data_IF_360662296946
#
_entry.id   IF_360662296946
#
_cell.length_a   1.000
_cell.length_b   1.000
_cell.length_c   1.000
_cell.angle_alpha   90.00
_cell.angle_beta   90.00
_cell.angle_gamma   90.00
#
_symmetry.space_group_name_H-M   'P 1'
#
loop_
_entity.id
_entity.type
_entity.pdbx_description
1 polymer ?
#
# COMPACT_ATOMS: atom_id res chain seq x y z
N UNK A 1 5.56 18.75 3.66
CA UNK A 1 6.15 20.10 3.84
C UNK A 1 4.89 20.80 4.29
N UNK A 2 4.93 20.78 6.27
CA UNK A 2 3.92 21.30 6.69
C UNK A 2 4.29 21.32 8.41
N UNK A 3 3.50 22.10 8.78
CA UNK A 3 3.89 22.01 10.66
C UNK A 3 2.93 20.44 11.11
N UNK A 4 3.38 19.42 11.90
CA UNK A 4 2.82 18.42 12.14
C UNK A 4 1.53 18.65 12.85
N UNK A 5 1.36 20.35 13.59
CA UNK A 5 -0.26 20.72 13.73
C UNK A 5 -1.23 20.78 13.29
N UNK A 6 -0.61 21.25 12.12
CA UNK A 6 -1.33 21.13 10.06
C UNK A 6 -1.68 20.21 10.02
N UNK A 7 -0.79 18.57 10.05
CA UNK A 7 -1.34 17.88 9.57
C UNK A 7 -2.01 16.51 10.58
N UNK A 8 -1.86 16.67 12.03
CA UNK A 8 -3.13 16.29 13.23
C UNK A 8 -4.52 16.80 12.72
N UNK A 9 -4.74 18.06 11.91
CA UNK A 9 -5.73 18.47 11.49
C UNK A 9 -6.38 18.06 10.38
N UNK A 10 -5.64 17.38 9.43
CA UNK A 10 -5.88 16.72 7.68
C UNK A 10 -7.66 15.72 8.56
N UNK A 11 -8.29 16.46 7.44
CA UNK A 11 -8.91 15.42 7.26
C UNK A 11 -9.39 14.79 5.46
N UNK A 12 -10.28 13.71 5.45
CA UNK A 12 -10.49 13.03 4.16
C UNK A 12 -10.75 13.73 2.85
N UNK A 13 -11.88 14.97 3.48
CA UNK A 13 -12.29 16.26 2.30
C UNK A 13 -10.78 16.93 1.93
N UNK A 14 -9.87 17.36 2.84
CA UNK A 14 -8.50 18.18 2.19
C UNK A 14 -7.74 17.40 1.49
N UNK A 15 -8.03 16.01 0.79
CA UNK A 15 -7.08 15.59 -0.36
C UNK A 15 -8.26 15.29 -1.57
N UNK A 16 -7.56 15.73 -2.08
CA UNK A 16 -7.97 15.19 -3.72
C UNK A 16 -7.50 15.02 -5.24
N UNK A 17 -7.47 14.24 -5.82
CA UNK A 17 -6.44 13.53 -6.94
C UNK A 17 -6.42 14.86 -7.89
N UNK A 18 -4.91 15.01 -8.10
CA UNK A 18 -4.66 16.48 -9.29
C UNK A 18 -3.53 15.32 -10.02
N UNK A 19 -4.19 15.01 -11.30
CA UNK A 19 -3.54 14.74 -12.18
C UNK A 19 -2.79 13.38 -11.97
N UNK A 20 -1.36 13.19 -12.03
CA UNK A 20 -0.44 12.70 -11.41
C UNK A 20 -0.08 12.52 -10.10
N UNK A 21 -0.52 13.50 -8.97
CA UNK A 21 -0.01 14.01 -7.70
C UNK A 21 -1.73 13.69 -6.68
N UNK A 22 -1.31 13.95 -5.60
CA UNK A 22 -2.75 14.24 -4.96
C UNK A 22 -2.02 15.41 -3.94
N UNK A 23 -3.37 16.14 -4.28
CA UNK A 23 -3.51 17.78 -4.00
C UNK A 23 -3.91 17.80 -2.32
N UNK A 24 -3.01 18.62 -1.41
CA UNK A 24 -3.48 18.53 -0.15
C UNK A 24 -3.88 20.19 0.58
N UNK A 25 -5.32 20.23 0.48
CA UNK A 25 -5.44 21.94 0.79
C UNK A 25 -5.61 21.89 2.18
N UNK A 26 -5.09 22.66 2.84
CA UNK A 26 -4.90 22.93 4.33
C UNK A 26 -5.79 24.72 5.04
N UNK A 27 -6.77 24.46 5.35
CA UNK A 27 -7.25 25.44 6.08
C UNK A 27 -6.95 26.46 6.76
N UNK A 28 -5.91 26.00 7.97
CA UNK A 28 -5.36 26.60 8.62
C UNK A 28 -3.87 26.68 8.19
N UNK A 29 -2.80 27.27 8.19
CA UNK A 29 -0.97 27.23 7.83
C UNK A 29 -0.77 28.83 9.08
N UNK A 30 0.84 28.62 9.17
CA UNK A 30 2.04 29.39 9.80
C UNK A 30 0.83 30.69 9.54
N UNK A 31 0.83 31.25 7.99
CA UNK A 31 0.32 32.56 7.66
C UNK A 31 -1.09 32.74 7.28
N UNK A 32 -1.92 31.96 7.70
CA UNK A 32 -2.88 31.91 7.57
C UNK A 32 -3.52 31.46 8.60
N UNK A 33 -3.67 31.85 9.72
CA UNK A 33 -4.13 31.13 11.03
C UNK A 33 -5.84 30.98 11.35
N UNK A 34 -6.41 32.31 10.67
CA UNK A 34 -7.97 32.38 10.67
C UNK A 34 -8.10 31.79 9.52
N UNK A 35 -7.38 31.29 8.79
CA UNK A 35 -7.86 30.28 7.32
C UNK A 35 -9.11 31.12 6.20
N UNK A 36 -8.79 32.38 6.10
CA UNK A 36 -9.60 32.75 5.17
C UNK A 36 -8.45 33.35 4.14
N UNK A 37 -7.18 33.05 4.03
CA UNK A 37 -6.54 33.32 2.80
C UNK A 37 -6.45 31.83 1.75
N UNK A 38 -5.94 32.42 0.31
CA UNK A 38 -6.13 31.44 -0.51
C UNK A 38 -5.90 30.11 -0.06
N UNK A 39 -6.41 29.00 -0.83
CA UNK A 39 -6.26 27.87 -0.50
C UNK A 39 -5.98 26.91 -1.34
N UNK A 40 -4.48 27.69 -1.52
CA UNK A 40 -3.24 26.81 -2.35
C UNK A 40 -3.54 25.06 -2.25
N UNK A 41 -3.08 24.11 -2.95
CA UNK A 41 -2.82 22.74 -2.92
C UNK A 41 -1.42 22.55 -2.94
N UNK A 42 -0.94 21.80 -2.01
CA UNK A 42 0.40 21.60 -2.06
C UNK A 42 0.52 19.82 -2.09
N UNK A 43 0.99 19.73 -3.37
CA UNK A 43 0.85 18.19 -4.37
C UNK A 43 2.23 17.53 -3.81
N UNK A 44 1.28 16.48 -3.17
CA UNK A 44 1.99 15.00 -2.71
C UNK A 44 2.51 14.24 -3.85
N UNK A 45 3.79 14.03 -4.04
CA UNK A 45 3.82 12.71 -5.23
C UNK A 45 4.18 10.84 -4.36
N UNK A 46 3.63 10.05 -5.34
CA UNK A 46 4.65 9.00 -4.77
C UNK A 46 6.06 9.13 -5.09
N UNK A 47 6.60 7.82 -4.40
CA UNK A 47 8.23 7.88 -4.74
C UNK A 47 7.64 6.16 -4.98
N UNK A 48 7.59 5.56 -6.58
CA UNK A 48 7.70 4.20 -6.56
C UNK A 48 8.99 3.63 -6.42
N UNK A 49 10.09 4.01 -6.81
CA UNK A 49 11.43 3.25 -6.51
C UNK A 49 11.70 3.38 -4.15
N UNK A 50 10.85 3.92 -3.90
CA UNK A 50 11.09 4.07 -2.35
C UNK A 50 9.86 3.68 -1.87
N UNK A 51 9.77 2.32 -1.74
CA UNK A 51 8.28 2.20 -0.79
C UNK A 51 8.38 2.50 0.45
N UNK A 52 9.51 2.76 1.18
CA UNK A 52 10.01 2.80 2.45
C UNK A 52 9.53 4.20 2.94
N UNK A 53 9.91 5.01 2.49
CA UNK A 53 9.58 6.34 2.13
C UNK A 53 8.66 6.81 1.45
N UNK A 54 7.68 6.16 0.81
CA UNK A 54 6.78 6.52 0.04
C UNK A 54 5.26 7.21 0.56
N UNK A 55 4.73 8.04 0.94
CA UNK A 55 3.76 8.32 1.73
C UNK A 55 2.62 7.64 1.20
N UNK A 56 2.54 7.45 -0.21
CA UNK A 56 0.90 6.93 -1.18
C UNK A 56 1.36 5.24 -0.59
N UNK A 57 2.40 4.85 -0.14
CA UNK A 57 2.60 3.33 0.38
C UNK A 57 2.32 3.29 1.70
N UNK A 58 2.64 4.26 2.16
CA UNK A 58 2.46 4.41 4.02
C UNK A 58 0.40 4.69 4.18
N UNK A 59 0.44 5.47 3.44
CA UNK A 59 -1.13 5.76 3.70
C UNK A 59 -1.96 4.11 3.01
N UNK A 60 -1.98 3.49 1.94
CA UNK A 60 -1.93 2.76 2.07
C UNK A 60 -2.18 1.50 2.88
N UNK A 61 -1.00 1.35 3.40
CA UNK A 61 -0.91 0.46 4.68
C UNK A 61 -1.68 0.66 5.96
N UNK A 62 -1.47 2.00 5.89
CA UNK A 62 -2.51 2.50 7.13
C UNK A 62 -3.91 2.18 6.98
N UNK A 63 -4.46 2.51 6.15
CA UNK A 63 -6.04 2.47 5.93
C UNK A 63 -6.44 0.62 5.28
N UNK A 64 -5.35 -0.01 4.90
CA UNK A 64 -5.45 -1.53 4.65
C UNK A 64 -6.15 -1.89 5.71
N UNK A 65 -4.63 -1.74 7.00
CA UNK A 65 -4.95 -2.13 8.36
C UNK A 65 -5.98 -1.56 9.35
N UNK A 66 -7.10 -0.22 8.90
CA UNK A 66 -8.15 0.11 9.11
C UNK A 66 -9.13 0.13 8.33
N UNK A 67 -9.83 -0.80 8.30
CA UNK A 67 -11.04 -0.78 7.10
C UNK A 67 -12.35 -0.10 7.71
N UNK A 68 -12.39 -0.12 8.80
CA UNK A 68 -13.42 0.95 9.71
C UNK A 68 -13.20 1.76 9.95
N UNK A 69 -12.01 2.45 8.88
CA UNK A 69 -12.22 4.59 9.23
C UNK A 69 -13.02 5.39 8.77
N UNK A 70 -13.67 6.13 9.00
CA UNK A 70 -14.75 6.90 8.83
C UNK A 70 -14.26 7.95 8.00
N UNK A 71 -15.13 8.63 7.33
CA UNK A 71 -15.02 10.13 6.70
C UNK A 71 -14.65 10.88 7.87
N UNK A 72 -14.02 11.97 7.59
CA UNK A 72 -13.32 12.98 8.46
C UNK A 72 -11.61 13.27 8.84
N UNK A 73 -11.08 13.02 10.62
CA UNK A 73 -9.79 13.10 10.50
C UNK A 73 -9.31 11.57 9.95
N UNK A 74 -7.82 12.57 9.50
CA UNK A 74 -7.31 11.01 9.13
C UNK A 74 -6.34 10.58 9.52
N UNK A 75 -6.30 11.11 10.79
CA UNK A 75 -5.93 10.44 11.90
C UNK A 75 -6.33 10.60 13.38
N UNK A 76 -7.20 9.95 13.45
CA UNK A 76 -8.40 10.11 14.62
C UNK A 76 -8.27 9.85 15.63
N UNK A 77 -8.33 10.91 17.25
CA UNK A 77 -7.82 10.91 18.48
C UNK A 77 -7.29 11.74 18.66
N UNK A 78 -6.89 12.05 19.85
CA UNK A 78 -6.32 12.69 20.44
C UNK A 78 -5.01 13.46 21.07
N UNK A 79 -4.37 14.49 20.39
CA UNK A 79 -2.90 14.80 20.79
C UNK A 79 -1.07 13.87 20.04
N UNK A 80 -2.87 13.64 18.73
CA UNK A 80 -1.75 13.06 18.13
C UNK A 80 -0.30 13.72 17.47
N UNK A 81 -0.41 14.67 16.96
CA UNK A 81 1.22 15.92 17.30
C UNK A 81 2.51 15.33 18.30
N UNK A 82 1.43 15.16 19.92
CA UNK A 82 2.48 14.97 20.61
C UNK A 82 2.66 13.23 20.56
N UNK A 83 1.74 12.42 20.70
CA UNK A 83 2.17 10.91 20.46
C UNK A 83 3.55 10.84 19.38
N UNK A 84 2.65 11.47 17.93
CA UNK A 84 4.03 11.17 17.27
C UNK A 84 5.60 11.76 17.25
N UNK A 85 5.52 12.73 17.85
CA UNK A 85 6.84 13.84 18.76
C UNK A 85 7.78 12.81 19.94
N UNK A 86 6.49 12.24 20.28
CA UNK A 86 6.98 11.12 21.40
C UNK A 86 7.67 9.74 20.72
N UNK A 87 7.42 9.29 20.15
CA UNK A 87 7.84 8.34 19.03
C UNK A 87 8.94 8.55 18.03
N UNK A 88 8.81 9.27 17.40
CA UNK A 88 10.46 9.83 16.69
C UNK A 88 11.19 10.31 17.87
N UNK A 89 10.92 10.91 19.03
CA UNK A 89 12.35 10.81 19.55
C UNK A 89 12.64 9.46 19.94
N UNK A 90 11.88 8.56 20.17
CA UNK A 90 12.34 7.19 20.89
C UNK A 90 13.06 6.62 20.06
N UNK A 91 12.47 6.69 19.21
CA UNK A 91 12.98 5.86 17.32
C UNK A 91 14.82 6.60 17.19
N UNK A 92 14.44 8.43 16.98
CA UNK A 92 16.04 9.01 16.56
C UNK A 92 16.77 8.59 17.98
N UNK A 93 16.56 8.57 19.15
CA UNK A 93 17.08 8.21 20.27
C UNK A 93 17.94 6.64 20.39
N UNK A 94 16.82 6.17 19.91
CA UNK A 94 17.57 4.61 19.62
C UNK A 94 18.34 4.20 18.39
N UNK A 95 18.48 5.10 17.44
CA UNK A 95 19.30 5.06 16.68
C UNK A 95 20.55 5.74 16.33
N UNK A 96 20.28 7.42 16.91
CA UNK A 96 21.93 8.04 16.77
C UNK A 96 21.97 8.87 18.03
N UNK A 97 21.22 8.38 19.21
CA UNK A 97 21.80 8.52 20.68
C UNK A 97 21.08 10.30 20.81
N UNK A 98 20.85 10.67 19.60
CA UNK A 98 20.24 12.11 19.90
C UNK A 98 18.69 12.44 20.13
N UNK A 99 18.45 13.80 21.09
CA UNK A 99 17.15 13.72 21.07
C UNK A 99 17.04 15.38 21.18
N UNK A 100 17.76 16.09 20.64
CA UNK A 100 16.70 17.43 19.87
C UNK A 100 16.35 17.48 18.78
N UNK A 101 16.30 16.81 18.33
CA UNK A 101 14.94 16.06 16.56
C UNK A 101 14.06 16.15 17.53
N UNK A 102 13.23 17.14 17.00
CA UNK A 102 11.87 17.20 17.09
C UNK A 102 10.46 17.31 15.72
N UNK A 103 9.53 17.24 16.02
CA UNK A 103 8.80 17.27 14.58
C UNK A 103 8.56 18.10 14.05
N UNK A 104 9.07 19.41 14.70
CA UNK A 104 9.59 20.76 13.43
C UNK A 104 11.09 20.33 12.89
N UNK A 105 11.92 19.49 12.93
CA UNK A 105 13.21 18.97 12.27
C UNK A 105 13.26 18.35 11.07
N UNK A 106 12.02 17.87 10.50
CA UNK A 106 11.08 17.64 9.71
C UNK A 106 10.67 18.55 8.55
N UNK A 107 9.96 19.57 9.07
CA UNK A 107 9.86 20.91 8.30
C UNK A 107 10.96 21.46 7.87
N UNK A 108 11.92 21.57 8.53
CA UNK A 108 12.52 22.58 8.49
C UNK A 108 13.97 22.03 7.32
N UNK A 109 14.28 20.37 7.73
CA UNK A 109 15.06 19.67 7.15
C UNK A 109 14.49 19.19 5.43
N UNK A 110 13.37 19.36 5.40
CA UNK A 110 12.50 19.23 4.07
C UNK A 110 13.41 20.23 3.05
N UNK A 111 13.15 21.67 4.14
CA UNK A 111 13.34 22.90 3.48
C UNK A 111 14.72 23.24 2.58
N UNK A 112 15.55 22.77 3.68
CA UNK A 112 16.86 22.63 3.78
C UNK A 112 17.58 21.77 2.34
N UNK A 113 16.88 20.19 2.55
CA UNK A 113 17.48 19.55 1.42
C UNK A 113 16.45 20.08 -0.09
N UNK A 114 16.06 20.73 0.20
CA UNK A 114 15.18 20.75 -1.17
C UNK A 114 15.60 22.40 -1.82
N UNK A 115 16.74 22.92 -1.04
CA UNK A 115 16.99 24.26 -1.61
C UNK A 115 19.03 24.09 -1.98
N UNK A 116 19.06 22.81 -0.95
CA UNK A 116 20.98 22.63 -1.33
C UNK A 116 21.08 21.01 -1.90
N UNK A 117 19.97 20.04 -2.31
CA UNK A 117 20.30 19.28 -2.89
C UNK A 117 20.48 18.87 -4.25
N UNK A 118 20.20 20.19 -5.04
CA UNK A 118 20.91 20.36 -6.58
C UNK A 118 21.14 22.07 -6.38
N UNK A 119 22.74 22.01 -7.95
CA UNK A 119 22.26 23.73 -8.03
C UNK A 119 20.79 24.06 -9.07
N UNK A 120 19.90 23.13 -9.56
CA UNK A 120 18.69 23.07 -10.52
C UNK A 120 17.48 23.34 -9.77
N UNK A 121 17.17 23.39 -8.02
CA UNK A 121 16.07 22.80 -7.43
C UNK A 121 15.15 23.82 -7.04
N UNK A 122 14.56 23.80 -6.87
CA UNK A 122 12.99 24.55 -6.77
C UNK A 122 13.46 25.81 -6.47
N UNK A 123 12.70 27.01 -6.32
CA UNK A 123 12.95 28.19 -6.55
C UNK A 123 12.83 28.49 -4.39
N UNK A 124 13.51 29.09 -3.71
CA UNK A 124 13.28 29.44 -2.27
C UNK A 124 12.19 29.76 -2.63
N UNK A 125 11.58 31.27 -3.26
CA UNK A 125 10.43 31.55 -2.86
C UNK A 125 9.11 30.46 -2.96
N UNK A 126 9.28 29.22 -4.11
CA UNK A 126 8.22 28.39 -3.73
C UNK A 126 8.43 27.33 -2.04
N UNK A 127 9.59 27.23 -1.99
CA UNK A 127 10.01 26.79 -0.82
C UNK A 127 9.46 27.26 0.73
N UNK A 128 9.71 28.67 0.65
CA UNK A 128 9.09 29.62 1.36
C UNK A 128 7.52 29.61 2.03
N UNK A 129 6.84 29.63 0.81
CA UNK A 129 5.52 29.32 0.31
C UNK A 129 4.98 27.92 0.94
N UNK A 130 5.28 27.13 0.51
CA UNK A 130 4.83 26.07 1.02
C UNK A 130 5.31 25.42 2.42
N UNK A 131 6.87 25.88 2.84
CA UNK A 131 6.65 25.36 4.38
C UNK A 131 5.93 26.46 5.28
N UNK A 132 5.27 27.32 4.61
CA UNK A 132 4.67 28.60 5.40
C UNK A 132 5.51 29.77 5.92
N UNK A 133 6.55 30.09 5.33
CA UNK A 133 7.30 31.23 5.99
C UNK A 133 7.31 32.78 4.79
N UNK A 134 7.41 33.84 5.58
CA UNK A 134 7.15 34.97 4.97
C UNK A 134 8.46 34.94 3.98
N UNK A 135 8.14 35.81 2.97
CA UNK A 135 9.02 36.06 1.89
C UNK A 135 9.67 37.24 2.60
N UNK A 136 9.32 37.90 2.79
CA UNK A 136 9.71 39.59 3.63
C UNK A 136 9.24 40.46 2.40
N UNK A 137 8.62 42.09 3.34
CA UNK A 137 8.98 42.99 2.81
C UNK A 137 7.55 43.04 1.56
N UNK A 138 8.63 43.31 0.36
CA UNK A 138 7.98 43.63 -1.11
C UNK A 138 7.92 42.19 -1.93
N UNK A 139 8.26 41.38 -1.17
CA UNK A 139 7.88 39.93 -2.23
C UNK A 139 7.17 39.20 -1.59
N UNK A 140 6.61 39.49 -0.45
CA UNK A 140 5.34 39.25 0.32
C UNK A 140 4.11 39.19 -0.59
N UNK A 141 4.03 40.68 -1.80
CA UNK A 141 3.07 41.74 -2.45
C UNK A 141 2.82 40.69 -3.86
N UNK A 142 4.11 40.63 -4.49
CA UNK A 142 3.59 39.90 -5.71
C UNK A 142 4.10 38.41 -5.90
N UNK A 143 4.88 38.18 -5.35
CA UNK A 143 5.15 36.38 -4.98
C UNK A 143 4.32 35.83 -4.75
N UNK A 144 3.51 35.06 -5.08
CA UNK A 144 2.45 34.31 -5.02
C UNK A 144 2.56 32.81 -5.20
N UNK A 145 1.75 32.10 -4.61
CA UNK A 145 1.94 30.43 -5.31
C UNK A 145 1.61 30.43 -6.50
N UNK A 146 2.30 29.52 -7.10
CA UNK A 146 2.82 29.17 -8.90
C UNK A 146 2.42 27.59 -8.89
N UNK A 147 1.56 26.89 -9.50
CA UNK A 147 1.30 25.55 -9.20
C UNK A 147 2.51 24.30 -9.58
N UNK A 148 3.02 25.10 -11.00
CA UNK A 148 4.54 24.58 -11.56
C UNK A 148 5.27 24.29 -10.46
N UNK A 149 5.98 25.38 -9.51
CA UNK A 149 6.33 25.39 -8.86
C UNK A 149 6.52 24.79 -7.18
N UNK A 150 5.55 24.65 -6.80
CA UNK A 150 4.80 23.82 -5.74
C UNK A 150 4.91 21.77 -6.52
N UNK A 151 4.74 21.84 -7.53
CA UNK A 151 4.31 20.67 -7.98
C UNK A 151 6.27 20.38 -8.39
N UNK A 152 6.59 21.04 -9.03
CA UNK A 152 8.21 20.92 -8.82
C UNK A 152 8.52 20.55 -8.24
N UNK A 153 8.62 21.45 -6.51
CA UNK A 153 9.10 20.65 -5.18
C UNK A 153 8.45 19.58 -4.48
N UNK A 154 7.16 19.24 -5.12
CA UNK A 154 6.78 18.09 -4.43
C UNK A 154 7.41 16.83 -4.91
N UNK A 155 7.89 17.01 -5.74
CA UNK A 155 8.69 16.11 -6.96
C UNK A 155 9.89 15.23 -6.16
N UNK A 156 10.49 16.94 -5.93
CA UNK A 156 11.98 17.00 -5.65
C UNK A 156 11.78 15.83 -4.17
N UNK A 157 11.05 16.67 -2.75
CA UNK A 157 10.47 16.39 -1.28
C UNK A 157 10.13 15.28 -1.62
N UNK A 158 9.28 14.40 -2.66
CA UNK A 158 8.87 12.94 -2.36
C UNK A 158 10.44 12.23 -2.46
N UNK A 159 11.35 12.85 -3.11
CA UNK A 159 12.84 11.93 -3.01
C UNK A 159 12.96 11.27 -4.22
N UNK A 160 12.29 11.96 -5.63
CA UNK A 160 12.25 11.72 -7.28
C UNK A 160 13.53 11.72 -7.17
N UNK A 161 14.54 10.91 -8.25
CA UNK A 161 15.75 11.20 -9.13
C UNK A 161 15.91 12.39 -9.89
N UNK A 162 16.10 13.89 -9.46
CA UNK A 162 15.91 14.93 -9.84
C UNK A 162 17.03 14.96 -11.25
N UNK A 163 17.83 14.04 -11.29
CA UNK A 163 19.15 14.16 -12.43
C UNK A 163 18.87 13.25 -13.09
N UNK A 164 17.65 12.50 -13.38
CA UNK A 164 17.71 11.13 -14.25
C UNK A 164 15.88 11.86 -14.90
N UNK A 165 15.91 11.62 -16.25
CA UNK A 165 14.70 11.46 -16.71
C UNK A 165 13.27 10.61 -16.02
N UNK A 166 14.30 9.68 -14.72
CA UNK A 166 12.65 8.87 -14.08
C UNK A 166 11.84 9.89 -13.45
N UNK A 167 12.94 10.92 -12.69
CA UNK A 167 11.88 12.32 -11.84
C UNK A 167 10.82 12.45 -12.55
N UNK A 168 10.16 12.41 -13.71
CA UNK A 168 9.53 12.25 -14.28
C UNK A 168 8.59 10.91 -14.03
N UNK A 169 9.01 9.73 -13.86
CA UNK A 169 8.23 9.02 -13.14
C UNK A 169 6.23 9.16 -12.61
N UNK A 170 5.65 8.23 -12.97
CA UNK A 170 3.82 8.13 -12.55
C UNK A 170 4.14 7.52 -11.14
N UNK A 171 3.23 7.76 -10.57
CA UNK A 171 2.52 6.77 -8.78
C UNK A 171 2.18 5.29 -9.77
N UNK A 172 2.27 4.67 -9.36
CA UNK A 172 1.80 3.14 -9.95
C UNK A 172 0.11 3.29 -9.89
N UNK A 173 -0.15 3.61 -10.97
CA UNK A 173 -2.20 3.48 -11.30
C UNK A 173 -2.37 2.25 -12.11
N UNK A 174 -3.52 1.99 -12.29
CA UNK A 174 -4.32 1.04 -13.44
C UNK A 174 -4.76 1.13 -14.74
N UNK A 175 -4.39 0.49 -15.93
CA UNK A 175 -5.10 1.14 -17.01
C UNK A 175 -6.34 1.54 -17.25
N UNK A 176 -7.19 0.68 -16.77
CA UNK A 176 -8.62 0.72 -16.19
C UNK A 176 -8.77 1.11 -14.91
N UNK A 177 -9.65 2.36 -14.82
CA UNK A 177 -9.89 2.81 -13.31
C UNK A 177 -11.22 2.42 -12.94
N UNK A 178 -11.85 1.83 -13.76
CA UNK A 178 -13.00 1.11 -14.01
C UNK A 178 -13.19 -0.04 -13.69
N UNK A 179 -12.23 -1.04 -13.43
CA UNK A 179 -11.84 -2.46 -13.19
C UNK A 179 -12.94 -2.99 -12.27
N UNK A 180 -14.12 -4.10 -12.50
CA UNK A 180 -15.01 -4.53 -11.45
C UNK A 180 -14.24 -5.51 -10.52
N UNK A 181 -12.84 -5.65 -11.15
CA UNK A 181 -12.44 -6.27 -9.41
C UNK A 181 -11.37 -5.54 -8.74
N UNK A 182 -11.09 -4.20 -9.39
CA UNK A 182 -10.53 -3.12 -8.57
C UNK A 182 -11.57 -2.45 -7.84
N UNK A 183 -12.77 -2.36 -8.32
CA UNK A 183 -13.60 -1.89 -7.73
C UNK A 183 -14.28 -2.38 -5.98
N UNK A 184 -14.14 -3.77 -6.36
CA UNK A 184 -14.16 -4.87 -5.58
C UNK A 184 -13.11 -4.60 -4.60
N UNK A 185 -12.01 -4.27 -5.05
CA UNK A 185 -10.46 -4.56 -4.00
C UNK A 185 -10.90 -3.64 -2.75
N UNK A 186 -11.50 -2.32 -3.68
CA UNK A 186 -11.02 -1.00 -3.18
C UNK A 186 -12.29 -1.14 -1.97
N UNK A 187 -13.84 -1.55 -1.81
CA UNK A 187 -14.63 -1.94 -1.35
C UNK A 187 -14.66 -2.69 -0.31
N UNK A 188 -13.75 -3.89 -0.60
CA UNK A 188 -13.52 -4.86 0.53
C UNK A 188 -12.31 -4.44 1.40
N UNK A 189 -11.35 -3.42 1.14
CA UNK A 189 -9.88 -3.48 1.58
C UNK A 189 -10.40 -1.64 2.47
N UNK A 190 -11.13 -1.04 2.06
CA UNK A 190 -11.68 0.28 2.58
C UNK A 190 -12.62 0.70 2.47
N UNK A 191 -13.84 -0.33 2.78
CA UNK A 191 -15.85 -0.25 2.80
C UNK A 191 -15.66 1.38 3.13
N UNK A 192 -15.59 1.70 4.73
CA UNK A 192 -16.00 3.18 4.56
C UNK A 192 -15.43 4.55 4.00
N UNK A 193 -14.32 4.27 3.31
CA UNK A 193 -13.79 5.92 2.56
C UNK A 193 -14.27 5.79 0.89
N UNK A 194 -14.72 3.98 0.56
CA UNK A 194 -15.68 4.24 -0.84
C UNK A 194 -16.19 5.39 -0.95
N UNK A 195 -17.49 5.45 0.03
CA UNK A 195 -18.44 6.84 -0.56
C UNK A 195 -17.62 8.36 -0.61
N UNK A 196 -15.99 8.32 -0.70
CA UNK A 196 -15.68 9.71 -0.27
C UNK A 196 -15.55 10.00 -2.01
N UNK A 197 -15.94 10.85 -2.49
CA UNK A 197 -15.84 11.25 -4.32
C UNK A 197 -14.20 11.66 -3.92
N UNK A 198 -14.11 12.24 -3.50
CA UNK A 198 -12.48 12.86 -3.21
C UNK A 198 -11.50 12.01 -3.14
N UNK A 199 -11.76 11.21 -2.24
CA UNK A 199 -10.80 9.92 -2.28
C UNK A 199 -10.54 8.83 -2.73
N UNK A 200 -11.57 8.53 -4.16
CA UNK A 200 -11.89 7.47 -4.91
C UNK A 200 -10.70 7.21 -5.68
N UNK A 201 -10.08 8.26 -6.21
CA UNK A 201 -8.87 7.94 -7.38
C UNK A 201 -7.71 8.20 -6.16
N UNK A 202 -7.21 8.25 -5.26
CA UNK A 202 -6.20 8.41 -4.09
C UNK A 202 -6.73 7.27 -3.81
N UNK A 203 -7.59 6.35 -3.20
CA UNK A 203 -7.48 5.08 -2.75
C UNK A 203 -7.24 3.62 -4.30
N UNK A 204 -7.42 4.39 -5.31
CA UNK A 204 -7.03 3.39 -6.30
C UNK A 204 -5.25 3.59 -6.37
N UNK A 205 -4.86 4.28 -6.07
CA UNK A 205 -3.71 4.40 -5.89
C UNK A 205 -2.72 4.14 -4.84
N UNK A 206 -3.39 3.99 -3.84
CA UNK A 206 -2.83 3.24 -2.69
C UNK A 206 -3.13 2.02 -2.90
N UNK A 207 -3.94 1.10 -3.52
CA UNK A 207 -4.49 -0.48 -3.79
C UNK A 207 -2.94 -0.67 -5.03
N UNK A 208 -2.84 0.23 -5.77
CA UNK A 208 -1.97 -0.09 -7.35
C UNK A 208 -0.41 0.14 -6.58
N UNK A 209 -0.66 1.13 -5.65
CA UNK A 209 1.08 0.94 -4.89
C UNK A 209 1.35 -0.32 -3.82
N UNK A 210 0.34 -1.18 -3.46
CA UNK A 210 -0.06 -1.92 -2.83
C UNK A 210 0.59 -3.31 -3.96
N UNK A 211 -0.43 -3.18 -4.76
CA UNK A 211 0.19 -4.26 -5.70
C UNK A 211 1.50 -4.34 -6.60
N UNK A 212 2.07 -2.81 -6.81
CA UNK A 212 3.19 -2.75 -7.21
C UNK A 212 4.50 -3.12 -6.38
N UNK A 213 4.00 -3.12 -4.84
CA UNK A 213 5.50 -3.12 -3.88
C UNK A 213 4.50 -4.24 -3.08
N UNK A 214 4.32 -5.62 -3.66
CA UNK A 214 3.17 -6.67 -2.88
C UNK A 214 5.05 -7.82 -2.35
N UNK A 215 5.73 -8.02 -3.56
CA UNK A 215 6.54 -8.81 -3.07
C UNK A 215 7.77 -8.37 -2.09
N UNK A 216 8.21 -6.82 -2.09
CA UNK A 216 8.99 -6.04 -1.29
C UNK A 216 8.05 -5.85 -0.31
N UNK A 217 6.63 -5.77 0.50
CA UNK A 217 6.52 -6.59 1.25
C UNK A 217 6.26 -7.53 2.06
N UNK A 218 5.83 -8.40 1.68
CA UNK A 218 5.75 -9.50 1.86
C UNK A 218 7.58 -9.98 2.49
N UNK A 219 8.28 -9.82 1.80
CA UNK A 219 9.70 -10.07 2.56
C UNK A 219 10.10 -8.92 3.83
N UNK A 220 9.88 -7.64 3.44
CA UNK A 220 10.38 -6.57 4.80
C UNK A 220 9.08 -6.95 5.96
N UNK A 221 7.89 -7.04 5.85
CA UNK A 221 7.24 -7.34 6.99
C UNK A 221 6.95 -8.16 7.73
N UNK A 222 6.87 -8.51 8.93
CA UNK A 222 6.33 -10.05 9.68
C UNK A 222 5.24 -10.26 9.16
N UNK A 223 5.31 -11.85 9.13
CA UNK A 223 4.25 -12.45 9.14
C UNK A 223 3.01 -12.25 9.56
N UNK A 224 3.41 -11.74 11.11
CA UNK A 224 2.19 -11.42 11.66
C UNK A 224 1.70 -10.04 11.63
N UNK A 225 2.13 -9.37 10.69
CA UNK A 225 1.85 -8.12 10.07
C UNK A 225 0.38 -8.17 9.59
N UNK A 226 -0.72 -7.13 10.38
CA UNK A 226 -2.13 -7.18 9.73
C UNK A 226 -2.10 -6.40 8.18
N UNK A 227 -1.79 -6.09 7.86
CA UNK A 227 -1.29 -6.32 6.40
C UNK A 227 -1.27 -7.49 5.88
N UNK A 228 -0.71 -8.81 5.62
CA UNK A 228 -0.68 -9.83 5.15
C UNK A 228 -1.85 -10.12 5.60
N UNK A 229 -3.16 -9.78 6.54
CA UNK A 229 -4.77 -10.73 6.41
C UNK A 229 -5.29 -9.50 6.14
N UNK A 230 -5.41 -8.72 5.11
CA UNK A 230 -6.15 -8.22 4.36
C UNK A 230 -6.37 -8.89 3.40
N UNK A 231 -7.80 -8.21 2.29
CA UNK A 231 -8.30 -8.72 1.23
C UNK A 231 -7.57 -9.26 0.28
N UNK A 232 -6.78 -7.39 -0.01
CA UNK A 232 -5.53 -8.57 -1.22
C UNK A 232 -4.64 -9.09 -1.13
N UNK A 233 -4.15 -9.29 0.01
CA UNK A 233 -3.24 -10.21 0.70
C UNK A 233 -3.74 -11.53 0.45
N UNK A 234 -5.01 -11.69 1.31
CA UNK A 234 -5.28 -12.83 1.13
C UNK A 234 -5.63 -13.68 0.17
N UNK A 235 -5.94 -12.92 -1.21
CA UNK A 235 -6.33 -13.68 -2.35
C UNK A 235 -5.24 -13.42 -3.31
N UNK A 236 -4.73 -14.82 -3.98
CA UNK A 236 -3.71 -14.72 -5.20
C UNK A 236 -4.35 -14.27 -6.15
N UNK A 237 -5.13 -14.57 -6.68
CA UNK A 237 -5.88 -14.46 -8.00
C UNK A 237 -6.19 -12.91 -8.20
N UNK A 238 -6.65 -12.27 -7.23
CA UNK A 238 -6.50 -10.51 -7.23
C UNK A 238 -5.50 -9.88 -7.39
N UNK A 239 -4.66 -10.25 -6.48
CA UNK A 239 -3.46 -9.59 -6.70
C UNK A 239 -2.89 -9.51 -7.92
N UNK A 240 -2.58 -10.98 -8.53
CA UNK A 240 -2.48 -11.29 -9.80
C UNK A 240 -2.95 -10.43 -10.66
N UNK A 241 -4.17 -10.61 -11.06
CA UNK A 241 -5.02 -9.50 -11.70
C UNK A 241 -5.06 -8.49 -12.05
N UNK A 242 -4.85 -7.85 -10.62
CA UNK A 242 -4.24 -6.51 -10.43
C UNK A 242 -2.97 -5.84 -11.08
N UNK A 243 -1.92 -7.24 -10.60
CA UNK A 243 -0.56 -6.67 -10.87
C UNK A 243 -0.78 -6.77 -12.57
N UNK A 244 -1.32 -7.86 -13.48
CA UNK A 244 -1.14 -7.72 -15.36
C UNK A 244 -2.16 -6.58 -15.02
N UNK A 245 -2.84 -5.38 -14.63
CA UNK A 245 -3.83 -4.43 -15.12
C UNK A 245 -2.58 -3.22 -14.33
N UNK A 246 -1.86 -3.09 -13.91
CA UNK A 246 -0.75 -2.17 -13.53
C UNK A 246 -0.06 -1.01 -15.27
N UNK A 247 -0.20 -0.29 -15.24
CA UNK A 247 0.83 0.62 -16.27
C UNK A 247 2.21 0.33 -15.86
N UNK A 248 2.73 -0.12 -16.77
CA UNK A 248 4.30 -0.91 -16.65
C UNK A 248 5.22 0.64 -17.91
N UNK A 249 4.67 1.23 -18.76
CA UNK A 249 4.86 1.97 -19.95
C UNK A 249 4.31 3.51 -19.86
N UNK A 250 4.17 3.89 -20.80
CA UNK A 250 3.69 5.45 -20.92
C UNK A 250 1.90 5.43 -20.83
N UNK A 251 1.44 5.89 -20.02
CA UNK A 251 0.18 6.01 -19.32
C UNK A 251 -0.72 7.00 -20.85
N UNK A 252 -1.91 6.31 -20.58
CA UNK A 252 -2.65 7.09 -21.60
C UNK A 252 -3.54 8.09 -20.85
N UNK A 253 -3.89 8.12 -19.76
CA UNK A 253 -4.53 9.28 -19.78
C UNK A 253 -3.79 9.87 -18.28
N UNK A 254 -2.82 9.96 -18.06
CA UNK A 254 -2.03 10.37 -16.84
C UNK A 254 -0.34 10.65 -17.51
N UNK A 255 -0.66 12.27 -17.60
CA UNK A 255 0.63 13.27 -17.24
C UNK A 255 1.46 13.66 -16.27
N UNK A 256 3.20 13.71 -16.15
CA UNK A 256 4.01 14.18 -15.43
C UNK A 256 3.69 15.29 -14.91
N UNK A 257 3.21 15.99 -14.12
CA UNK A 257 3.49 17.31 -13.90
C UNK A 257 4.31 17.92 -13.07
N UNK A 258 4.74 19.33 -13.32
CA UNK A 258 6.31 19.64 -12.30
C UNK A 258 7.50 19.29 -12.49
N UNK A 259 7.82 18.68 -13.76
CA UNK A 259 8.98 18.34 -14.89
C UNK A 259 9.53 19.60 -15.02
N UNK A 260 10.70 19.34 -14.87
CA UNK A 260 11.30 20.76 -14.78
C UNK A 260 12.16 20.60 -16.82
N UNK A 261 12.58 21.44 -17.38
CA UNK A 261 13.23 21.51 -18.58
C UNK A 261 14.42 20.09 -18.90
N UNK A 262 15.24 20.01 -17.95
CA UNK A 262 16.47 19.92 -18.62
C UNK A 262 15.93 18.17 -17.85
N UNK A 263 14.97 17.72 -17.40
CA UNK A 263 14.68 15.99 -17.17
C UNK A 263 14.11 15.58 -18.66
N UNK A 264 13.59 16.75 -19.22
CA UNK A 264 12.73 16.55 -20.86
C UNK A 264 14.05 16.08 -21.83
N UNK A 265 15.16 17.49 -21.87
CA UNK A 265 16.31 16.92 -22.16
C UNK A 265 17.07 15.20 -22.14
N UNK A 266 16.93 14.99 -20.74
CA UNK A 266 17.27 13.40 -20.27
C UNK A 266 16.58 12.46 -20.59
N UNK A 267 15.45 12.50 -21.03
CA UNK A 267 14.62 11.59 -21.95
C UNK A 267 15.08 11.47 -23.35
N UNK A 268 15.25 12.59 -23.58
CA UNK A 268 15.66 12.83 -24.97
C UNK A 268 17.14 11.85 -25.44
N UNK A 269 17.98 12.56 -24.89
CA UNK A 269 19.66 11.71 -24.02
C UNK A 269 18.98 10.08 -24.16
N UNK A 270 18.05 10.08 -23.46
CA UNK A 270 17.73 8.24 -23.39
C UNK A 270 17.78 7.81 -24.69
N UNK A 271 16.63 8.12 -24.96
CA UNK A 271 16.09 7.95 -26.50
C UNK A 271 16.91 7.66 -27.46
N UNK A 272 17.91 8.65 -27.79
CA UNK A 272 18.66 8.76 -28.50
C UNK A 272 20.21 7.65 -28.10
N UNK A 273 20.53 7.45 -27.10
CA UNK A 273 21.27 6.31 -26.33
C UNK A 273 20.61 5.01 -26.76
N UNK A 274 19.60 4.97 -26.85
CA UNK A 274 18.56 3.45 -26.99
C UNK A 274 18.99 3.21 -28.72
N UNK A 275 18.77 4.10 -29.35
CA UNK A 275 18.85 4.26 -30.78
C UNK A 275 20.02 3.88 -30.86
N UNK A 276 21.18 4.26 -30.65
CA UNK A 276 22.83 3.93 -30.64
C UNK A 276 22.91 2.71 -30.08
N UNK A 277 22.35 1.97 -29.13
CA UNK A 277 22.33 0.69 -28.54
C UNK A 277 21.18 -0.52 -29.55
N UNK A 278 20.82 -0.37 -30.09
CA UNK A 278 20.11 -0.97 -31.26
C UNK A 278 20.74 -0.83 -32.72
N UNK A 279 21.46 0.30 -32.92
CA UNK A 279 22.25 -0.11 -33.93
C UNK A 279 23.03 -1.00 -34.92
N UNK A 280 23.65 -1.83 -33.55
CA UNK A 280 24.91 -2.58 -34.16
C UNK A 280 23.29 -4.15 -34.84
N UNK A 281 22.73 -4.64 -33.70
CA UNK A 281 22.01 -5.54 -34.91
C UNK A 281 21.49 -5.14 -36.06
N UNK A 282 20.73 -4.10 -36.75
CA UNK A 282 20.16 -3.37 -37.71
C UNK A 282 21.16 -3.21 -38.62
N UNK A 283 22.49 -2.99 -38.16
CA UNK A 283 23.65 -2.88 -38.92
C UNK A 283 23.59 -4.34 -39.76
N UNK A 284 24.00 -5.33 -38.73
CA UNK A 284 24.07 -6.34 -38.97
C UNK A 284 23.11 -7.39 -39.63
N UNK A 285 21.98 -6.96 -39.71
CA UNK A 285 21.27 -6.97 -40.32
C UNK A 285 20.39 -6.53 -41.67
N UNK A 286 21.01 -5.26 -42.19
CA UNK A 286 20.75 -4.82 -43.22
C UNK A 286 22.60 -5.40 -44.14
N UNK A 287 23.61 -5.30 -43.38
CA UNK A 287 24.75 -6.07 -44.25
C UNK A 287 24.49 -7.61 -44.31
N UNK A 288 23.64 -8.43 -43.65
CA UNK A 288 23.27 -9.86 -44.13
C UNK A 288 22.19 -9.67 -44.83
N UNK A 289 21.63 -8.73 -44.79
CA UNK A 289 20.19 -8.89 -46.71
C UNK A 289 21.16 -8.38 -47.61
N UNK A 290 22.14 -7.62 -47.64
CA UNK A 290 22.67 -6.75 -48.29
C UNK A 290 23.78 -7.70 -49.16
N UNK A 291 24.16 -8.76 -48.05
CA UNK A 291 24.87 -10.14 -48.80
C UNK A 291 24.26 -11.11 -49.52
N UNK A 292 23.20 -11.12 -48.87
CA UNK A 292 22.00 -11.86 -49.89
C UNK A 292 21.80 -11.82 -50.99
N UNK A 293 21.42 -10.37 -50.84
CA UNK A 293 20.74 -9.45 -52.24
C UNK A 293 22.13 -9.78 -53.18
N UNK A 294 23.28 -8.84 -53.08
CA UNK A 294 24.81 -9.08 -53.37
C UNK A 294 25.31 -10.57 -53.70
N UNK A 295 24.96 -11.13 -53.16
CA UNK A 295 25.73 -12.47 -52.85
C UNK A 295 24.77 -13.73 -53.82
N UNK A 296 23.59 -13.41 -53.89
CA UNK A 296 22.63 -14.06 -54.68
C UNK A 296 23.05 -13.42 -56.43
N UNK A 297 23.55 -12.27 -56.77
CA UNK A 297 23.75 -11.89 -57.58
C UNK A 297 25.28 -12.20 -58.19
N UNK A 298 25.93 -12.34 -57.59
CA UNK A 298 27.35 -13.22 -57.49
C UNK A 298 27.65 -14.70 -57.58
N UNK A 299 26.65 -15.07 -57.48
CA UNK A 299 26.87 -16.76 -57.42
C UNK A 299 27.23 -17.61 -56.11
N UNK A 300 27.47 -17.01 -55.09
CA UNK A 300 27.65 -17.14 -53.77
C UNK A 300 27.25 -17.19 -52.44
N UNK A 301 26.64 -18.48 -52.42
CA UNK A 301 25.90 -19.44 -50.99
C UNK A 301 24.70 -18.39 -50.44
N UNK A 302 23.82 -19.26 -50.13
CA UNK A 302 22.57 -18.39 -49.61
C UNK A 302 23.23 -19.44 -47.77
N UNK A 303 21.95 -18.81 -46.70
CA UNK A 303 21.26 -18.76 -45.82
C UNK A 303 21.06 -20.33 -45.88
N UNK A 304 20.71 -21.32 -46.64
CA UNK A 304 20.19 -22.32 -46.48
C UNK A 304 21.60 -23.63 -46.32
N UNK A 305 22.48 -23.01 -47.45
CA UNK A 305 23.83 -23.69 -47.28
C UNK A 305 24.27 -23.73 -46.06
N UNK A 306 24.53 -22.55 -45.12
CA UNK A 306 24.49 -22.12 -43.76
C UNK A 306 24.15 -22.78 -42.72
N UNK A 307 22.62 -22.69 -42.54
CA UNK A 307 21.87 -23.29 -42.27
C UNK A 307 21.48 -24.89 -42.23
N UNK A 308 21.98 -25.85 -43.48
CA UNK A 308 22.09 -26.77 -43.58
C UNK A 308 23.70 -27.57 -43.04
N UNK A 309 24.47 -26.59 -43.00
CA UNK A 309 26.17 -27.39 -42.80
C UNK A 309 25.93 -27.13 -41.37
N UNK A 310 25.26 -26.00 -40.18
CA UNK A 310 25.23 -26.08 -38.70
C UNK A 310 24.15 -27.44 -38.49
N UNK A 311 22.87 -27.53 -38.99
CA UNK A 311 22.84 -28.78 -38.99
C UNK A 311 23.29 -30.09 -38.60
N UNK A 312 23.68 -29.90 -39.80
CA UNK A 312 25.05 -31.23 -40.31
C UNK A 312 25.92 -31.39 -39.08
N UNK A 313 26.68 -30.43 -38.69
CA UNK A 313 27.67 -29.92 -37.62
C UNK A 313 27.19 -30.63 -36.31
N UNK A 314 25.81 -30.15 -36.30
CA UNK A 314 25.27 -30.27 -34.44
C UNK A 314 24.81 -31.79 -34.26
N UNK A 315 24.20 -32.79 -35.24
CA UNK A 315 24.18 -33.81 -35.62
C UNK A 315 25.76 -34.54 -35.14
N UNK A 316 26.80 -34.28 -36.04
CA UNK A 316 27.43 -34.92 -35.72
C UNK A 316 28.61 -34.47 -34.16
N UNK A 317 27.98 -33.71 -33.62
CA UNK A 317 28.32 -33.32 -32.45
C UNK A 317 27.79 -33.86 -30.89
N UNK A 318 26.82 -34.67 -31.72
CA UNK A 318 26.11 -35.55 -30.42
C UNK A 318 24.83 -34.77 -29.65
N UNK A 319 24.98 -33.28 -30.25
CA UNK A 319 24.03 -32.57 -29.09
C UNK A 319 22.12 -32.70 -29.57
N UNK A 320 22.33 -33.08 -30.74
CA UNK A 320 20.66 -33.04 -31.15
C UNK A 320 19.88 -34.73 -30.33
N UNK A 321 19.71 -34.74 -29.31
CA UNK A 321 18.25 -35.29 -29.09
C UNK A 321 16.87 -34.76 -28.47
N UNK A 322 16.22 -34.67 -29.27
CA UNK A 322 14.90 -34.37 -29.32
C UNK A 322 14.16 -35.18 -28.36
N UNK A 323 13.89 -34.94 -26.98
CA UNK A 323 12.81 -35.33 -26.04
C UNK A 323 12.05 -34.82 -25.44
N UNK A 324 10.46 -34.77 -25.37
CA UNK A 324 10.00 -33.73 -24.56
C UNK A 324 10.10 -33.80 -23.27
N UNK A 325 10.51 -32.52 -22.67
CA UNK A 325 10.09 -32.09 -21.07
C UNK A 325 8.83 -31.78 -20.95
N UNK A 326 7.93 -32.29 -20.56
CA UNK A 326 6.41 -31.86 -20.20
C UNK A 326 7.39 -30.58 -18.57
N UNK A 327 6.66 -29.43 -18.98
CA UNK A 327 6.31 -28.30 -17.99
C UNK A 327 5.56 -28.42 -17.40
N UNK A 328 5.82 -28.86 -15.69
CA UNK A 328 4.91 -28.90 -15.19
C UNK A 328 3.76 -27.88 -15.13
N UNK A 329 2.50 -28.12 -15.48
CA UNK A 329 1.59 -27.03 -15.67
C UNK A 329 1.84 -26.96 -14.02
N UNK A 330 1.30 -25.46 -13.55
CA UNK A 330 0.80 -25.05 -12.13
C UNK A 330 -0.47 -26.03 -11.93
N UNK A 331 -0.12 -26.84 -11.29
CA UNK A 331 -1.49 -27.07 -10.36
C UNK A 331 -2.24 -26.26 -10.34
N UNK A 332 -3.53 -26.15 -10.78
CA UNK A 332 -4.22 -25.62 -10.63
C UNK A 332 -4.61 -26.48 -8.90
N UNK A 333 -4.35 -25.54 -8.07
CA UNK A 333 -4.89 -26.05 -6.42
C UNK A 333 -6.51 -26.08 -6.38
N UNK A 334 -6.94 -27.13 -6.39
CA UNK A 334 -8.69 -27.40 -6.10
C UNK A 334 -8.93 -26.95 -4.99
N UNK A 335 -10.14 -26.09 -4.73
CA UNK A 335 -10.55 -25.25 -3.63
C UNK A 335 -10.69 -26.01 -1.90
N UNK A 336 -9.76 -27.16 -2.35
CA UNK A 336 -9.98 -28.22 -0.78
C UNK A 336 -8.72 -27.20 0.09
N UNK A 337 -9.03 -27.80 1.46
CA UNK A 337 -8.10 -27.22 2.32
C UNK A 337 -6.68 -27.81 2.57
N UNK A 338 -5.48 -27.04 2.56
CA UNK A 338 -4.25 -28.09 2.36
C UNK A 338 -3.84 -28.73 4.06
N UNK A 339 -3.60 -29.68 3.56
CA UNK A 339 -3.13 -30.20 4.80
C UNK A 339 -1.93 -31.10 5.46
N UNK A 340 -1.11 -30.08 6.45
CA UNK A 340 0.42 -30.02 6.68
C UNK A 340 0.44 -31.85 7.40
N UNK A 341 1.46 -32.33 7.54
CA UNK A 341 2.16 -33.45 8.07
C UNK A 341 3.05 -33.22 9.05
N UNK A 342 2.91 -32.89 10.53
CA UNK A 342 4.21 -33.04 11.21
C UNK A 342 3.87 -33.57 12.62
N UNK A 343 4.67 -33.60 13.34
CA UNK A 343 4.60 -34.07 14.84
C UNK A 343 3.56 -35.72 14.80
N UNK A 344 3.84 -36.53 13.76
CA UNK A 344 3.47 -37.75 13.55
C UNK A 344 1.82 -37.77 13.40
N UNK A 345 1.06 -36.08 12.95
CA UNK A 345 -0.37 -36.04 12.61
C UNK A 345 -0.77 -35.21 11.45
N UNK A 346 -1.84 -35.21 10.98
CA UNK A 346 -2.21 -34.23 10.32
C UNK A 346 -2.97 -32.87 10.69
N UNK A 347 -2.50 -31.79 10.26
CA UNK A 347 -2.82 -30.41 10.78
C UNK A 347 -3.35 -29.59 9.69
N UNK A 348 -4.25 -28.53 9.77
CA UNK A 348 -4.93 -27.84 8.98
C UNK A 348 -3.93 -26.49 9.00
N UNK A 349 -2.86 -26.11 9.17
CA UNK A 349 -1.84 -24.92 9.67
C UNK A 349 -0.69 -25.54 9.87
N UNK A 350 0.07 -24.58 8.98
CA UNK A 350 1.86 -25.23 8.48
C UNK A 350 2.26 -24.98 10.13
N UNK A 351 3.39 -25.76 10.08
CA UNK A 351 4.28 -25.52 11.45
C UNK A 351 4.67 -24.48 11.85
N UNK A 352 5.13 -23.39 10.71
CA UNK A 352 5.60 -22.43 11.42
C UNK A 352 4.37 -21.04 11.84
N UNK A 353 3.13 -21.49 11.70
CA UNK A 353 1.79 -20.88 11.46
C UNK A 353 2.12 -20.12 13.02
N UNK A 354 2.00 -18.41 12.76
CA UNK A 354 2.14 -17.49 13.63
C UNK A 354 0.44 -17.00 13.42
N UNK A 355 -0.01 -16.06 15.08
CA UNK A 355 -1.52 -15.59 14.56
C UNK A 355 -1.29 -14.15 14.46
N UNK A 356 -1.94 -13.65 13.32
CA UNK A 356 -1.76 -12.23 12.86
C UNK A 356 -2.08 -11.30 14.11
N UNK A 357 -1.71 -10.20 14.24
CA UNK A 357 -1.64 -9.08 15.02
C UNK A 357 -2.72 -8.35 14.49
N UNK A 358 -3.60 -9.03 14.65
CA UNK A 358 -4.92 -8.21 14.11
C UNK A 358 -5.70 -7.12 15.12
N UNK A 359 -6.51 -6.76 14.39
CA UNK A 359 -8.06 -5.86 15.73
C UNK A 359 -9.05 -7.08 15.32
N UNK A 360 -9.89 -6.48 15.78
CA UNK A 360 -10.89 -7.87 16.13
C UNK A 360 -12.04 -7.83 14.47
N UNK A 361 -11.83 -7.07 13.65
CA UNK A 361 -11.98 -7.18 12.44
C UNK A 361 -11.38 -7.91 11.34
N UNK A 362 -9.99 -7.77 11.45
CA UNK A 362 -8.95 -9.19 10.84
C UNK A 362 -9.19 -9.94 11.36
N UNK A 363 -9.61 -10.45 12.72
CA UNK A 363 -9.67 -11.71 13.18
C UNK A 363 -11.24 -12.29 12.49
N UNK A 364 -12.30 -11.30 12.65
CA UNK A 364 -12.88 -11.64 12.23
C UNK A 364 -13.07 -12.32 10.71
N UNK A 365 -12.55 -11.34 9.76
CA UNK A 365 -12.55 -11.86 8.34
C UNK A 365 -11.74 -13.23 8.42
N UNK A 366 -10.34 -13.27 8.77
CA UNK A 366 -10.13 -14.53 8.94
C UNK A 366 -10.50 -15.82 9.50
N UNK A 367 -11.88 -15.43 10.85
CA UNK A 367 -12.27 -16.61 10.98
C UNK A 367 -13.54 -16.85 9.94
N UNK A 368 -14.06 -16.34 9.10
CA UNK A 368 -14.92 -16.71 7.90
C UNK A 368 -14.25 -17.27 6.84
N UNK A 369 -13.10 -16.93 6.25
CA UNK A 369 -11.97 -16.86 4.91
C UNK A 369 -11.03 -17.73 4.92
N UNK A 370 -10.49 -17.42 6.21
CA UNK A 370 -9.24 -17.96 5.76
C UNK A 370 -8.14 -17.35 5.44
N UNK A 371 -6.86 -17.22 4.62
CA UNK A 371 -5.70 -17.10 4.11
C UNK A 371 -5.66 -17.73 2.77
N UNK A 372 -6.09 -17.55 1.91
CA UNK A 372 -5.49 -18.47 0.49
C UNK A 372 -4.14 -18.31 0.18
N UNK A 373 -3.61 -16.72 0.45
CA UNK A 373 -2.15 -16.79 0.25
C UNK A 373 -1.55 -17.99 0.55
N UNK A 374 -1.61 -18.42 2.26
CA UNK A 374 -0.85 -18.96 2.74
C UNK A 374 -1.29 -20.46 3.00
N UNK A 375 -2.79 -20.59 2.48
CA UNK A 375 -2.75 -22.12 2.56
C UNK A 375 -3.61 -22.21 3.52
N UNK A 376 -4.15 -21.09 4.73
CA UNK A 376 -4.80 -21.49 5.71
C UNK A 376 -6.49 -21.68 5.24
N UNK A 377 -7.00 -22.59 6.25
CA UNK A 377 -8.26 -22.19 5.92
C UNK A 377 -9.39 -21.48 6.97
N UNK A 378 -10.74 -21.47 7.02
CA UNK A 378 -11.03 -20.64 7.73
C UNK A 378 -10.74 -20.89 9.08
N UNK A 379 -10.31 -20.04 10.07
CA UNK A 379 -10.02 -20.45 10.98
C UNK A 379 -11.33 -20.83 12.06
N UNK A 380 -12.62 -20.26 11.49
CA UNK A 380 -13.63 -21.30 12.31
C UNK A 380 -13.73 -22.93 12.20
N UNK A 381 -13.26 -23.69 11.27
CA UNK A 381 -12.69 -25.39 10.92
C UNK A 381 -11.10 -25.93 11.82
N UNK A 382 -10.61 -24.78 11.96
CA UNK A 382 -9.50 -25.53 12.89
C UNK A 382 -9.83 -25.74 14.46
N UNK A 383 -9.20 -26.84 15.09
CA UNK A 383 -9.36 -27.73 16.63
C UNK A 383 -8.09 -26.99 17.22
N UNK A 384 -7.88 -26.90 18.26
CA UNK A 384 -6.33 -26.84 18.92
C UNK A 384 -5.39 -27.58 19.11
N UNK A 385 -5.62 -28.58 18.29
CA UNK A 385 -4.76 -30.03 17.41
C UNK A 385 -4.12 -29.29 16.69
N UNK A 386 -4.43 -28.56 15.54
CA UNK A 386 -4.02 -28.28 14.31
C UNK A 386 -3.22 -27.19 14.94
N UNK A 387 -2.86 -26.16 16.05
CA UNK A 387 -1.94 -25.63 16.52
C UNK A 387 -0.85 -25.60 16.87
N UNK A 388 0.72 -25.48 15.95
CA UNK A 388 1.91 -25.87 16.34
C UNK A 388 2.60 -26.16 18.04
N UNK A 389 1.94 -24.76 18.63
CA UNK A 389 2.69 -24.32 19.56
C UNK A 389 1.36 -24.09 20.76
N UNK A 390 1.73 -25.28 21.92
CA UNK A 390 0.37 -25.26 23.09
C UNK A 390 0.07 -23.71 23.52
N UNK A 391 1.03 -22.59 23.34
CA UNK A 391 0.91 -21.71 23.89
C UNK A 391 0.16 -20.81 22.71
N UNK A 392 -0.17 -20.97 21.74
CA UNK A 392 -1.20 -20.28 20.92
C UNK A 392 -2.31 -21.27 21.07
N UNK A 393 -2.42 -21.71 21.66
CA UNK A 393 -4.20 -22.45 22.16
C UNK A 393 -4.97 -21.35 23.17
N UNK A 394 -4.19 -20.66 23.92
CA UNK A 394 -4.18 -19.40 24.80
C UNK A 394 -5.29 -18.23 23.58
N UNK A 395 -4.45 -18.00 22.34
CA UNK A 395 -4.83 -17.26 21.82
C UNK A 395 -5.88 -17.47 21.03
N UNK A 396 -5.95 -18.86 20.24
CA UNK A 396 -7.13 -19.63 19.82
C UNK A 396 -8.88 -19.14 20.36
N UNK A 397 -8.42 -19.41 22.25
CA UNK A 397 -9.48 -19.52 23.05
C UNK A 397 -9.96 -17.89 22.92
N UNK A 398 -8.70 -16.96 23.09
CA UNK A 398 -9.42 -15.81 23.04
C UNK A 398 -10.21 -14.98 21.63
N UNK A 399 -9.59 -15.72 20.50
CA UNK A 399 -10.17 -15.79 19.29
C UNK A 399 -11.59 -15.79 19.53
N UNK A 400 -11.73 -17.40 19.87
CA UNK A 400 -13.35 -18.43 19.62
C UNK A 400 -14.23 -17.43 20.88
N UNK A 401 -13.70 -17.03 21.71
CA UNK A 401 -14.49 -16.58 22.94
C UNK A 401 -15.09 -14.71 22.28
N UNK A 402 -14.35 -13.99 21.53
CA UNK A 402 -14.42 -13.01 21.03
C UNK A 402 -15.44 -12.61 20.11
N UNK A 403 -15.30 -13.96 18.99
CA UNK A 403 -16.30 -14.43 17.69
C UNK A 403 -17.83 -14.40 18.71
N UNK A 404 -17.78 -15.25 19.66
CA UNK A 404 -18.88 -15.63 19.56
C UNK A 404 -19.36 -14.32 20.49
N UNK A 405 -18.98 -13.34 21.13
CA UNK A 405 -19.59 -12.18 21.84
C UNK A 405 -20.07 -10.69 20.33
N UNK A 406 -19.49 -11.13 19.50
CA UNK A 406 -19.90 -10.90 17.77
C UNK A 406 -21.02 -10.77 17.76
N UNK A 407 -21.06 -12.68 17.61
CA UNK A 407 -22.00 -13.11 17.08
C UNK A 407 -23.45 -12.99 17.76
N UNK A 408 -23.03 -13.13 18.89
CA UNK A 408 -24.53 -12.76 20.20
C UNK A 408 -24.90 -11.39 20.14
N UNK A 409 -23.86 -9.93 19.82
CA UNK A 409 -24.15 -9.22 20.10
C UNK A 409 -24.69 -8.21 18.82
N UNK A 410 -24.49 -9.28 17.31
CA UNK A 410 -24.97 -9.13 16.06
C UNK A 410 -26.72 -9.98 15.84
N UNK A 411 -26.54 -10.97 16.60
CA UNK A 411 -27.76 -11.52 16.88
C UNK A 411 -29.47 -10.63 17.71
N UNK A 412 -28.77 -9.96 18.77
CA UNK A 412 -29.41 -8.98 19.57
C UNK A 412 -29.57 -7.89 19.09
N UNK A 413 -28.88 -7.56 17.78
CA UNK A 413 -29.26 -6.56 16.99
C UNK A 413 -30.24 -6.86 15.94
N UNK A 414 -30.60 -8.50 16.03
CA UNK A 414 -31.72 -8.60 14.35
C UNK A 414 -31.11 -8.89 13.11
N UNK A 415 -30.06 -9.17 13.66
CA UNK A 415 -28.79 -9.54 12.07
C UNK A 415 -28.93 -11.15 12.31
N UNK A 416 -29.14 -11.83 11.06
CA UNK A 416 -29.17 -13.29 10.89
C UNK A 416 -27.64 -13.12 10.20
N UNK A 417 -27.19 -14.72 10.70
CA UNK A 417 -25.56 -14.53 10.27
C UNK A 417 -25.10 -15.94 9.52
N UNK A 418 -25.20 -15.56 8.42
CA UNK A 418 -25.25 -16.73 7.94
C UNK A 418 -24.19 -17.86 7.56
N UNK A 419 -24.64 -19.30 7.03
CA UNK A 419 -23.59 -20.11 7.48
C UNK A 419 -22.17 -19.93 6.81
N UNK A 420 -22.23 -19.19 5.58
CA UNK A 420 -21.19 -18.92 4.68
C UNK A 420 -21.51 -17.60 4.32
N UNK A 421 -21.10 -16.41 5.01
CA UNK A 421 -21.32 -14.71 4.61
C UNK A 421 -20.26 -14.72 3.23
N UNK A 422 -20.49 -13.89 2.29
CA UNK A 422 -19.77 -13.15 1.88
C UNK A 422 -18.69 -12.36 2.62
N UNK A 423 -18.30 -11.44 1.55
CA UNK A 423 -16.43 -10.41 2.69
C UNK A 423 -17.42 -9.41 3.18
N UNK A 424 -18.46 -8.88 1.67
CA UNK A 424 -19.45 -7.53 2.07
C UNK A 424 -20.34 -7.97 3.44
N UNK A 425 -21.28 -9.02 3.23
CA UNK A 425 -22.20 -9.31 4.42
C UNK A 425 -21.21 -9.64 5.65
N UNK A 426 -20.09 -10.35 5.68
CA UNK A 426 -19.12 -10.46 6.91
C UNK A 426 -19.04 -9.25 7.47
N UNK A 427 -18.49 -8.16 6.61
CA UNK A 427 -18.00 -6.57 7.10
C UNK A 427 -18.94 -6.06 7.52
N UNK A 428 -20.39 -5.98 6.81
CA UNK A 428 -21.69 -5.16 7.47
C UNK A 428 -22.56 -5.93 8.49
N UNK A 429 -22.11 -7.31 9.25
CA UNK A 429 -22.63 -8.04 10.15
C UNK A 429 -21.29 -7.03 11.40
N UNK A 430 -20.29 -7.64 10.98
CA UNK A 430 -19.14 -6.68 12.10
C UNK A 430 -19.19 -5.06 12.20
N UNK A 431 -19.58 -4.34 11.80
CA UNK A 431 -19.86 -3.06 11.89
C UNK A 431 -21.13 -2.94 12.94
N UNK A 432 -22.10 -3.25 12.33
CA UNK A 432 -23.48 -3.52 13.42
C UNK A 432 -22.75 -4.05 15.13
N UNK A 433 -22.29 -5.31 14.99
CA UNK A 433 -21.89 -6.10 16.27
C UNK A 433 -20.93 -5.29 17.06
N UNK A 434 -20.02 -4.97 16.55
CA UNK A 434 -18.66 -3.68 17.53
C UNK A 434 -19.02 -3.04 18.01
N UNK A 435 -20.08 -2.12 17.28
CA UNK A 435 -20.76 -0.81 18.48
C UNK A 435 -21.75 -1.43 19.48
N UNK A 436 -22.63 -2.68 19.48
CA UNK A 436 -23.35 -3.27 20.46
C UNK A 436 -22.83 -4.25 21.30
N UNK A 437 -21.78 -4.02 21.51
CA UNK A 437 -20.66 -5.01 22.58
C UNK A 437 -20.70 -4.02 24.00
N UNK A 438 -21.19 -4.56 24.88
CA UNK A 438 -21.45 -3.88 25.41
C UNK A 438 -19.92 -4.08 26.99
N UNK A 439 -19.88 -2.76 26.99
CA UNK A 439 -18.41 -2.39 27.81
C UNK A 439 -18.89 -1.34 28.72
N UNK A 440 -17.12 -1.16 30.04
CA UNK A 440 -17.66 -0.72 30.99
C UNK A 440 -17.69 0.87 30.57
N UNK A 441 -18.01 1.92 31.47
CA UNK A 441 -18.20 3.42 30.91
C UNK A 441 -16.97 3.49 30.73
N UNK A 442 -16.94 4.74 30.11
CA UNK A 442 -15.37 5.27 29.64
C UNK A 442 -15.06 7.00 29.75
N UNK A 443 -14.35 7.55 30.24
CA UNK A 443 -14.34 8.69 30.03
C UNK A 443 -13.94 9.32 28.70
N UNK A 444 -13.85 8.50 27.65
CA UNK A 444 -13.46 9.00 26.42
C UNK A 444 -14.21 7.68 25.04
N UNK A 445 -14.53 8.19 24.03
CA UNK A 445 -15.31 6.82 23.33
C UNK A 445 -13.84 6.17 22.71
N UNK A 446 -14.23 5.00 22.96
CA UNK A 446 -13.20 3.75 22.61
C UNK A 446 -13.54 3.40 21.43
N UNK A 447 -12.28 3.24 20.10
CA UNK A 447 -12.55 3.30 19.49
C UNK A 447 -12.04 1.59 18.98
N UNK A 448 -12.91 0.57 19.18
CA UNK A 448 -12.86 -0.36 19.57
C UNK A 448 -11.78 -1.82 18.18
N UNK A 449 -12.40 -1.46 17.29
CA UNK A 449 -11.89 -1.93 15.78
C UNK A 449 -9.99 -1.60 15.87
N UNK A 450 -9.69 -0.25 16.28
CA UNK A 450 -8.17 -0.16 16.42
C UNK A 450 -7.87 -0.78 17.47
N UNK A 451 -8.29 -1.35 18.25
CA UNK A 451 -7.67 -1.82 19.67
C UNK A 451 -7.26 -3.71 19.26
N UNK A 452 -6.10 -4.01 19.68
CA UNK A 452 -5.74 -5.20 19.50
C UNK A 452 -6.95 -6.33 20.22
N UNK A 453 -7.11 -7.69 19.98
CA UNK A 453 -8.35 -8.42 19.67
C UNK A 453 -8.25 -8.60 21.45
N UNK A 454 -6.88 -9.37 22.01
CA UNK A 454 -7.15 -9.21 23.46
C UNK A 454 -7.39 -7.87 24.44
N UNK A 455 -7.30 -7.22 24.25
CA UNK A 455 -7.65 -5.41 24.68
C UNK A 455 -9.08 -5.46 24.63
N UNK A 456 -9.93 -6.00 23.47
CA UNK A 456 -11.68 -5.33 23.69
C UNK A 456 -11.56 -6.60 24.30
N UNK A 457 -11.83 -8.05 24.22
CA UNK A 457 -12.06 -9.32 25.04
C UNK A 457 -11.99 -8.88 26.34
N UNK A 458 -10.93 -8.45 27.07
CA UNK A 458 -10.60 -8.10 28.10
C UNK A 458 -12.04 -6.70 28.99
N UNK A 459 -12.14 -5.88 28.03
CA UNK A 459 -12.71 -4.61 28.14
C UNK A 459 -14.21 -5.55 28.31
N UNK A 460 -14.76 -6.71 27.44
CA UNK A 460 -15.76 -7.23 27.30
C UNK A 460 -16.07 -8.42 28.94
N UNK A 461 -15.20 -8.86 29.03
CA UNK A 461 -15.02 -9.68 30.59
C UNK A 461 -14.77 -8.58 31.76
N UNK A 462 -14.15 -7.16 31.72
CA UNK A 462 -14.62 -6.63 32.63
C UNK A 462 -16.24 -5.99 32.99
N UNK A 463 -16.49 -5.68 31.90
CA UNK A 463 -18.32 -5.54 31.76
C UNK A 463 -19.32 -6.63 32.41
N UNK A 464 -18.65 -7.96 31.72
CA UNK A 464 -19.71 -9.40 32.32
C UNK A 464 -19.51 -9.06 34.11
N UNK A 465 -18.11 -8.98 34.42
CA UNK A 465 -18.08 -9.54 35.65
C UNK A 465 -18.67 -8.37 36.26
N UNK A 466 -18.39 -6.65 36.19
CA UNK A 466 -19.68 -5.74 36.54
C UNK A 466 -20.68 -5.98 36.76
N UNK A 467 -21.92 -6.77 36.17
CA UNK A 467 -23.05 -6.85 35.49
C UNK A 467 -23.02 -8.11 36.79
N UNK A 468 -22.60 -9.22 36.72
CA UNK A 468 -22.32 -10.48 37.56
C UNK A 468 -22.66 -9.55 39.35
N UNK A 469 -21.86 -9.09 39.43
CA UNK A 469 -21.59 -8.35 40.89
C UNK A 469 -22.43 -7.55 41.30
N UNK A 470 -23.51 -6.87 40.28
CA UNK A 470 -24.67 -6.21 40.54
C UNK A 470 -25.56 -6.94 40.75
N UNK A 471 -26.22 -7.88 40.00
CA UNK A 471 -27.48 -9.02 40.23
C UNK A 471 -27.12 -9.41 41.17
N UNK A 472 -25.89 -9.87 41.64
CA UNK A 472 -25.39 -10.53 43.20
C UNK A 472 -25.76 -9.45 44.28
N UNK A 473 -25.73 -8.39 44.58
CA UNK A 473 -26.21 -7.49 45.07
C UNK A 473 -27.71 -7.28 45.67
N UNK A 474 -28.09 -7.18 44.57
CA UNK A 474 -29.61 -7.09 44.39
C UNK A 474 -30.90 -8.12 44.35
N UNK A 475 -29.97 -9.78 45.21
CA UNK A 475 -30.72 -10.51 45.31
C UNK A 475 -30.89 -10.88 46.74
N UNK A 476 -31.67 -10.41 47.65
CA UNK A 476 -31.29 -10.21 49.55
C UNK A 476 -31.26 -12.15 49.63
#
# INVERSE_FOLDING_TARGET
MCRSESVQTLCTQHLSGIDDSVGCVMYKSMTNQEGGGPKDPRHLYANPYSPDTCWITALAIYLACRPTQPKGPLFPGSNQKVRFGNTLRQLINAKTGQTHYGTHSIRKGVATFACSGTTGGPSIASVCLRVGWSLGGVQDRYIRYESAGDQYLGRVVAGLPLNLADFAVLPPHFVNNQDVNLQKCVEEMIPMLRACSTLQDILKLCIASLVNHHSYLRELIPASHPLLSTFLFRYPDMMNHLEAALVRDTSTWMKPTGVPPHVELYKQLRQVQTSIDNLPPVLLEGMSNLIEEKGVAAGNITNQVLEATIESLLLRAGLAQGAMSHAPQPVQHSDGDQVYYYSGKFHLLPQEFEFPRTGPCGAWQLWWFGDKSRGWPPLKKIHPHDLPKRSMRKTFSDWVMMIKHLTEAATAAGLAIPTQPTEKEASEIFSVAIEKLQLPPAKHKRRLAELSLPTVLRLVREAQSADKRQRGSDNP
#
